data_IF_008447881465
#
_entry.id   IF_008447881465
#
_cell.length_a   1.000
_cell.length_b   1.000
_cell.length_c   1.000
_cell.angle_alpha   90.00
_cell.angle_beta   90.00
_cell.angle_gamma   90.00
#
_symmetry.space_group_name_H-M   'P 1'
#
loop_
_entity.id
_entity.type
_entity.pdbx_description
1 polymer ?
#
# COMPACT_ATOMS: atom_id res chain seq x y z
N UNK A 1 18.71 -31.34 69.17
CA UNK A 1 17.31 -30.51 68.58
C UNK A 1 18.23 -29.86 67.56
N UNK A 2 17.76 -30.42 65.91
CA UNK A 2 18.36 -29.89 64.96
C UNK A 2 17.36 -28.89 64.23
N UNK A 3 18.38 -27.47 64.29
CA UNK A 3 17.31 -26.29 63.30
C UNK A 3 17.60 -26.14 62.05
N UNK A 4 16.70 -26.65 60.70
CA UNK A 4 16.78 -26.59 60.14
C UNK A 4 17.23 -25.06 59.06
N UNK A 5 18.15 -25.10 58.17
CA UNK A 5 18.80 -23.95 57.72
C UNK A 5 17.80 -23.88 56.52
N UNK A 6 16.63 -22.48 56.78
CA UNK A 6 15.59 -21.91 55.11
C UNK A 6 16.93 -21.23 53.97
N UNK A 7 16.76 -22.09 53.70
CA UNK A 7 17.02 -20.84 52.48
C UNK A 7 16.49 -20.10 51.53
N UNK A 8 16.93 -18.77 50.98
CA UNK A 8 16.09 -17.76 50.54
C UNK A 8 15.35 -17.78 49.32
N UNK A 9 14.36 -17.70 49.50
CA UNK A 9 12.87 -17.72 47.98
C UNK A 9 13.96 -16.55 47.35
N UNK A 10 14.22 -17.28 45.77
CA UNK A 10 14.86 -16.26 44.86
C UNK A 10 13.53 -15.81 44.26
N UNK A 11 13.47 -14.45 44.65
CA UNK A 11 12.65 -13.68 43.77
C UNK A 11 12.28 -14.19 42.23
N UNK A 12 11.57 -14.76 40.96
CA UNK A 12 11.35 -14.45 39.74
C UNK A 12 11.92 -13.05 39.35
N UNK A 13 13.13 -13.62 38.52
CA UNK A 13 13.67 -12.01 37.41
C UNK A 13 12.28 -11.73 36.80
N UNK A 14 12.02 -10.33 36.86
CA UNK A 14 11.15 -9.54 36.38
C UNK A 14 11.72 -9.37 34.96
N UNK A 15 10.24 -9.82 33.98
CA UNK A 15 11.14 -9.92 32.09
C UNK A 15 10.50 -8.51 32.13
N UNK A 16 11.65 -7.61 31.38
CA UNK A 16 11.09 -6.28 31.22
C UNK A 16 10.15 -6.55 30.27
N UNK A 17 9.09 -6.09 30.21
CA UNK A 17 7.74 -5.79 29.43
C UNK A 17 8.48 -5.01 28.05
N UNK A 18 8.97 -6.09 26.91
CA UNK A 18 9.16 -5.07 25.95
C UNK A 18 8.14 -4.37 25.19
N UNK A 19 7.84 -3.14 25.41
CA UNK A 19 7.34 -2.35 24.88
C UNK A 19 7.49 -2.81 23.40
N UNK A 20 7.11 -3.07 22.89
CA UNK A 20 6.07 -3.16 21.35
C UNK A 20 5.08 -2.19 20.89
N UNK A 21 5.80 -1.03 20.64
CA UNK A 21 4.91 -0.08 19.72
C UNK A 21 6.04 0.67 18.57
N UNK A 22 5.87 1.36 17.68
CA UNK A 22 4.59 1.15 16.61
C UNK A 22 4.46 0.28 15.43
N UNK A 23 3.64 -0.54 15.45
CA UNK A 23 2.58 -0.61 13.97
C UNK A 23 1.11 -0.05 14.76
N UNK A 24 0.86 0.49 13.75
CA UNK A 24 -1.09 1.68 13.74
C UNK A 24 -1.76 0.26 14.89
N UNK A 25 -1.66 0.75 16.35
CA UNK A 25 -2.13 -0.28 16.67
C UNK A 25 -3.61 -1.58 16.22
N UNK A 26 -3.26 -2.56 16.50
CA UNK A 26 -4.49 -3.30 15.52
C UNK A 26 -5.73 -2.79 15.79
N UNK A 27 -6.13 -2.17 17.26
CA UNK A 27 -7.36 -1.31 17.22
C UNK A 27 -7.75 -0.16 16.34
N UNK A 28 -6.71 0.72 16.48
CA UNK A 28 -6.70 1.93 15.20
C UNK A 28 -6.45 0.83 13.64
N UNK A 29 -6.11 -0.09 13.69
CA UNK A 29 -6.54 -0.68 11.97
C UNK A 29 -7.63 -1.15 12.24
N UNK A 30 -8.31 -1.69 12.89
CA UNK A 30 -9.71 -1.96 12.94
C UNK A 30 -10.85 -0.98 12.50
N UNK A 31 -10.60 -0.20 13.60
CA UNK A 31 -11.48 1.01 13.78
C UNK A 31 -11.34 2.10 11.97
N UNK A 32 -10.15 2.14 11.58
CA UNK A 32 -9.81 2.22 10.04
C UNK A 32 -10.97 1.76 9.05
N UNK A 33 -10.90 0.33 8.82
CA UNK A 33 -11.13 -0.72 7.96
C UNK A 33 -12.31 -0.50 8.36
N UNK A 34 -13.32 -0.62 9.67
CA UNK A 34 -14.52 -0.37 9.95
C UNK A 34 -15.41 0.90 9.03
N UNK A 35 -14.74 1.90 9.31
CA UNK A 35 -15.17 2.86 8.43
C UNK A 35 -14.90 2.75 6.95
N UNK A 36 -13.94 2.12 6.50
CA UNK A 36 -14.50 2.19 4.90
C UNK A 36 -15.43 0.93 4.71
N UNK A 37 -15.63 0.30 5.54
CA UNK A 37 -17.05 -0.94 5.43
C UNK A 37 -18.08 -0.78 4.93
N UNK A 38 -18.48 0.52 6.45
CA UNK A 38 -19.51 1.15 6.42
C UNK A 38 -19.93 2.15 4.95
N UNK A 39 -18.73 2.73 5.25
CA UNK A 39 -19.45 3.87 3.83
C UNK A 39 -18.97 2.58 2.01
N UNK A 40 -18.52 1.91 2.01
CA UNK A 40 -18.28 0.79 0.90
C UNK A 40 -19.91 -0.01 0.48
N UNK A 41 -20.88 -0.10 1.21
CA UNK A 41 -21.92 -0.53 1.12
C UNK A 41 -23.00 -0.10 0.24
N UNK A 42 -22.76 1.70 0.48
CA UNK A 42 -24.09 2.28 -0.09
C UNK A 42 -23.53 2.94 -2.00
N UNK A 43 -23.02 1.63 -2.72
CA UNK A 43 -22.47 2.91 -3.95
C UNK A 43 -22.79 1.36 -5.18
N UNK A 44 -24.18 0.82 -4.92
CA UNK A 44 -24.48 -0.11 -6.54
C UNK A 44 -24.13 1.31 -7.14
N UNK A 45 -23.66 0.92 -8.77
CA UNK A 45 -23.18 1.41 -10.10
C UNK A 45 -22.11 2.25 -9.54
N UNK A 46 -21.07 2.32 -8.54
CA UNK A 46 -19.93 3.41 -9.01
C UNK A 46 -18.92 2.25 -8.76
N UNK A 47 -17.95 2.72 -9.21
CA UNK A 47 -16.55 1.36 -8.94
C UNK A 47 -15.26 2.58 -9.17
N UNK A 48 -14.73 1.75 -8.22
CA UNK A 48 -13.35 2.67 -7.78
C UNK A 48 -12.37 2.49 -8.54
N UNK A 49 -12.22 3.52 -9.99
CA UNK A 49 -11.03 2.97 -10.97
C UNK A 49 -10.24 4.43 -10.79
N UNK A 50 -9.50 4.49 -10.10
CA UNK A 50 -8.57 5.33 -10.05
C UNK A 50 -7.34 6.07 -10.89
N UNK A 51 -6.80 6.93 -11.19
CA UNK A 51 -5.52 7.26 -11.46
C UNK A 51 -4.67 7.01 -10.69
N UNK A 52 -2.75 6.66 -11.37
CA UNK A 52 -2.03 6.45 -10.64
C UNK A 52 -1.54 8.24 -9.90
N UNK A 53 -2.17 9.03 -10.69
CA UNK A 53 -1.70 10.04 -9.28
C UNK A 53 -3.02 10.40 -8.40
N UNK A 54 -4.30 10.05 -8.69
CA UNK A 54 -5.00 10.23 -7.40
C UNK A 54 -4.70 9.18 -6.65
N UNK A 55 -4.47 7.88 -6.83
CA UNK A 55 -3.61 7.42 -6.25
C UNK A 55 -2.41 7.73 -5.23
N UNK A 56 -1.61 7.98 -5.89
CA UNK A 56 -0.48 8.97 -5.33
C UNK A 56 -1.16 10.37 -3.93
N UNK A 57 -1.98 10.50 -4.33
CA UNK A 57 -2.67 12.16 -3.66
C UNK A 57 -3.69 11.28 -2.83
N UNK A 58 -4.52 10.01 -2.82
CA UNK A 58 -4.89 9.48 -1.52
C UNK A 58 -3.65 8.67 -0.67
N UNK A 59 -2.21 8.05 -1.18
CA UNK A 59 -1.23 8.30 -0.29
C UNK A 59 -0.62 9.09 0.62
N UNK A 60 -1.16 10.88 -0.32
CA UNK A 60 0.34 11.49 1.10
C UNK A 60 -1.52 12.00 1.60
N UNK A 61 -1.95 12.13 1.24
CA UNK A 61 -3.09 12.46 2.27
C UNK A 61 -3.19 11.46 3.38
N UNK A 62 -3.00 10.47 3.13
CA UNK A 62 -3.11 9.32 4.71
C UNK A 62 -1.94 9.54 5.21
N UNK A 63 -0.37 9.32 4.57
CA UNK A 63 0.62 9.89 5.34
C UNK A 63 0.50 10.97 6.38
N UNK A 64 -0.20 12.19 6.23
CA UNK A 64 0.10 12.87 6.57
C UNK A 64 -1.85 13.40 7.67
N UNK A 65 -2.03 12.26 7.65
CA UNK A 65 -3.73 12.09 8.11
C UNK A 65 -4.43 13.37 7.84
N UNK A 66 -4.61 13.26 6.77
CA UNK A 66 -5.77 14.56 6.47
C UNK A 66 -6.84 13.65 5.70
N UNK A 67 -8.09 13.92 6.14
CA UNK A 67 -9.40 13.06 5.52
C UNK A 67 -9.38 12.91 4.19
N UNK A 68 -9.97 12.05 3.34
CA UNK A 68 -10.36 11.89 2.09
C UNK A 68 -11.71 11.49 1.85
N UNK A 69 -12.13 11.47 0.86
CA UNK A 69 -14.01 10.66 0.52
C UNK A 69 -13.78 9.48 1.27
N UNK A 70 -15.01 8.80 1.81
CA UNK A 70 -14.75 7.91 2.46
C UNK A 70 -15.54 6.69 1.84
N UNK A 71 -16.39 7.70 0.23
CA UNK A 71 -16.05 6.26 -0.68
C UNK A 71 -15.16 5.54 -1.40
N UNK A 72 -13.65 6.11 -0.93
CA UNK A 72 -12.86 5.70 -0.85
C UNK A 72 -12.23 4.30 -0.37
N UNK A 73 -12.17 2.84 -1.33
CA UNK A 73 -11.91 1.86 -0.36
C UNK A 73 -10.69 0.98 -0.59
N UNK A 74 -9.77 2.05 0.02
CA UNK A 74 -8.77 1.61 0.73
C UNK A 74 -8.41 0.89 2.09
N UNK A 75 -7.88 -0.13 2.41
CA UNK A 75 -8.10 -0.77 3.31
C UNK A 75 -6.39 -0.52 4.28
N UNK A 76 -6.44 -0.48 5.39
CA UNK A 76 -4.84 -0.38 6.46
C UNK A 76 -4.57 -1.96 6.68
N UNK A 77 -3.68 -2.59 6.24
CA UNK A 77 -3.08 -3.64 6.68
C UNK A 77 -1.84 -4.31 6.17
N UNK A 78 -1.44 -5.45 7.03
CA UNK A 78 -0.01 -5.35 6.10
C UNK A 78 0.21 -6.52 5.62
N UNK A 79 0.21 -6.51 3.83
CA UNK A 79 -0.30 -6.90 2.91
C UNK A 79 1.28 -8.43 2.82
N UNK A 80 2.08 -7.67 2.86
CA UNK A 80 3.49 -8.79 3.27
C UNK A 80 3.39 -9.96 4.20
N UNK A 81 1.80 -9.58 4.93
CA UNK A 81 1.91 -11.10 6.06
C UNK A 81 0.35 -12.00 5.37
N UNK A 82 -0.34 -11.88 4.34
CA UNK A 82 -1.54 -12.45 4.13
C UNK A 82 -0.90 -12.86 2.39
N UNK A 83 -1.53 -14.12 2.48
CA UNK A 83 -1.17 -14.37 0.83
C UNK A 83 -2.19 -14.30 0.29
N UNK A 84 -1.97 -13.76 -1.44
CA UNK A 84 -2.68 -13.28 -2.05
C UNK A 84 -4.02 -13.98 -2.71
N UNK A 85 -4.04 -15.33 -2.33
CA UNK A 85 -5.65 -15.80 -2.70
C UNK A 85 -6.57 -15.49 -1.03
N UNK A 86 -5.87 -15.55 -0.10
CA UNK A 86 -6.83 -14.79 1.34
C UNK A 86 -7.03 -13.44 1.30
N UNK A 87 -6.34 -12.58 0.73
CA UNK A 87 -6.65 -11.63 0.53
C UNK A 87 -8.14 -10.99 -0.41
N UNK A 88 -8.81 -12.03 -1.23
CA UNK A 88 -9.26 -12.00 -2.39
C UNK A 88 -10.79 -13.18 -1.76
N UNK A 89 -10.28 -13.78 -0.59
CA UNK A 89 -11.61 -14.49 -0.33
C UNK A 89 -12.81 -13.94 0.08
N UNK A 90 -13.71 -14.64 -1.14
CA UNK A 90 -15.23 -13.76 -0.28
C UNK A 90 -15.39 -12.74 -0.88
N UNK A 91 -14.54 -12.15 -1.72
CA UNK A 91 -14.71 -10.71 -2.28
C UNK A 91 -14.85 -10.78 -3.93
N UNK A 92 -15.58 -9.85 -4.62
CA UNK A 92 -16.06 -10.35 -6.12
C UNK A 92 -15.44 -8.85 -6.79
N UNK A 93 -14.90 -7.82 -6.11
CA UNK A 93 -14.06 -6.92 -6.83
C UNK A 93 -12.98 -7.49 -7.74
N UNK A 94 -12.92 -6.54 -8.79
CA UNK A 94 -11.53 -6.85 -9.44
C UNK A 94 -10.33 -6.57 -9.09
N UNK A 95 -10.14 -5.80 -7.85
CA UNK A 95 -8.78 -5.15 -7.65
C UNK A 95 -9.14 -4.82 -6.09
N UNK A 96 -7.52 -4.94 -5.32
CA UNK A 96 -8.62 -4.44 -4.02
C UNK A 96 -6.87 -3.46 -3.75
N UNK A 97 -7.38 -2.36 -2.88
CA UNK A 97 -6.35 -1.12 -2.65
C UNK A 97 -6.18 -1.43 -1.05
N UNK A 98 -5.01 -1.16 -0.76
CA UNK A 98 -4.03 -1.17 0.37
C UNK A 98 -3.50 0.44 0.72
N UNK A 99 -3.25 0.28 1.76
CA UNK A 99 -1.96 0.90 2.69
C UNK A 99 -1.70 0.31 3.37
N UNK A 100 -0.14 -0.11 3.23
CA UNK A 100 0.45 -1.03 3.96
C UNK A 100 1.85 -0.49 4.57
N UNK A 101 2.49 -0.72 5.50
CA UNK A 101 3.56 0.10 6.23
C UNK A 101 4.34 -1.34 5.50
N UNK A 102 5.94 -0.77 5.20
CA UNK A 102 7.07 -0.91 4.49
C UNK A 102 8.08 -1.57 5.44
N UNK A 103 8.37 -3.05 5.82
CA UNK A 103 9.38 -3.41 6.68
C UNK A 103 10.55 -3.85 6.43
N UNK A 104 11.86 -3.14 6.78
CA UNK A 104 12.99 -3.68 6.11
C UNK A 104 13.41 -4.72 7.04
N UNK A 105 13.86 -5.61 6.11
CA UNK A 105 14.34 -7.27 6.26
C UNK A 105 14.89 -7.17 7.46
N UNK A 106 16.34 -5.93 7.98
CA UNK A 106 17.08 -5.82 8.69
C UNK A 106 16.92 -4.53 8.94
N UNK A 107 17.49 -3.51 10.37
CA UNK A 107 18.14 -2.52 10.92
C UNK A 107 19.05 -1.79 10.03
N UNK A 108 19.11 -1.05 9.36
CA UNK A 108 19.83 -0.36 8.49
C UNK A 108 19.84 -0.75 7.16
N UNK A 109 19.18 -1.63 6.78
CA UNK A 109 19.24 -2.50 5.45
C UNK A 109 18.38 -1.84 4.49
N UNK A 110 18.51 -1.02 3.14
CA UNK A 110 17.30 -0.47 2.35
C UNK A 110 16.25 -1.57 1.86
N UNK A 111 16.23 -2.42 1.79
CA UNK A 111 15.25 -3.34 1.00
C UNK A 111 14.51 -3.75 2.60
N UNK A 112 13.15 -3.87 2.30
CA UNK A 112 12.03 -4.23 2.40
C UNK A 112 11.63 -5.99 2.40
N UNK A 113 10.68 -5.85 3.48
CA UNK A 113 10.40 -7.58 2.95
C UNK A 113 9.19 -7.74 2.38
N UNK A 114 9.31 -8.47 1.43
CA UNK A 114 8.25 -8.76 0.24
C UNK A 114 8.44 -10.26 0.09
N UNK A 115 8.55 -11.42 0.97
CA UNK A 115 8.40 -13.10 1.08
C UNK A 115 7.07 -12.90 2.19
N UNK A 116 6.18 -13.58 1.32
CA UNK A 116 4.63 -13.92 2.16
C UNK A 116 4.46 -15.56 2.20
N UNK A 117 4.06 -16.20 3.21
CA UNK A 117 4.29 -17.78 3.07
C UNK A 117 5.71 -18.24 2.73
N UNK A 118 5.24 -18.86 1.50
CA UNK A 118 6.49 -20.06 1.02
C UNK A 118 6.84 -19.18 -0.50
N UNK A 119 6.05 -17.88 -0.72
CA UNK A 119 6.14 -17.06 -1.99
C UNK A 119 6.99 -15.93 -1.72
N UNK A 120 6.89 -14.86 -2.62
CA UNK A 120 7.26 -13.73 -2.79
C UNK A 120 7.29 -12.93 -3.63
N UNK A 121 6.77 -11.38 -3.26
CA UNK A 121 6.66 -10.52 -4.72
C UNK A 121 7.92 -10.00 -5.09
N UNK A 122 8.25 -10.38 -6.46
CA UNK A 122 9.47 -9.90 -7.39
C UNK A 122 8.92 -8.44 -8.14
N UNK A 123 10.09 -7.45 -8.32
CA UNK A 123 9.82 -6.68 -9.13
C UNK A 123 9.57 -7.12 -10.73
N UNK A 124 8.94 -6.78 -11.25
CA UNK A 124 8.84 -6.48 -12.61
C UNK A 124 9.15 -5.90 -13.76
N UNK A 125 9.05 -4.78 -13.18
CA UNK A 125 9.93 -3.28 -13.66
C UNK A 125 10.76 -2.85 -12.56
N UNK A 126 11.83 -1.54 -13.26
CA UNK A 126 12.93 -0.84 -12.58
C UNK A 126 11.87 0.74 -11.75
N UNK A 127 10.49 0.64 -11.91
CA UNK A 127 9.77 1.41 -11.29
C UNK A 127 9.30 2.65 -12.69
N UNK A 128 8.31 3.38 -12.75
CA UNK A 128 8.02 4.39 -13.35
C UNK A 128 7.86 5.71 -12.07
N UNK A 129 7.75 7.32 -12.79
CA UNK A 129 7.61 7.98 -12.00
C UNK A 129 5.93 8.46 -12.47
N UNK A 130 5.61 9.14 -11.20
CA UNK A 130 3.94 9.26 -11.22
C UNK A 130 4.37 11.03 -10.74
N UNK A 131 3.88 11.64 -12.13
CA UNK A 131 3.60 13.29 -12.07
C UNK A 131 2.54 13.67 -11.57
N UNK A 132 2.66 14.97 -11.08
CA UNK A 132 1.39 15.94 -11.16
C UNK A 132 1.30 16.75 -12.00
N UNK A 133 0.15 17.01 -12.32
CA UNK A 133 -0.24 17.82 -13.30
C UNK A 133 0.79 19.06 -13.50
N UNK A 134 1.69 19.43 -13.13
CA UNK A 134 2.56 20.71 -12.92
C UNK A 134 3.85 19.61 -13.25
N UNK A 135 3.94 18.46 -13.73
CA UNK A 135 5.39 18.03 -13.90
C UNK A 135 6.24 17.05 -12.79
N UNK A 136 5.96 17.96 -11.98
CA UNK A 136 7.23 17.50 -11.11
C UNK A 136 6.31 16.12 -9.98
N UNK A 137 7.73 15.54 -9.87
CA UNK A 137 7.44 13.59 -9.43
C UNK A 137 7.03 14.31 -8.09
N UNK A 138 5.80 12.77 -7.68
CA UNK A 138 5.32 12.69 -6.35
C UNK A 138 5.64 11.33 -6.02
N UNK A 139 6.45 10.47 -6.88
CA UNK A 139 6.08 9.65 -6.55
C UNK A 139 6.64 8.52 -7.36
N UNK A 140 6.85 6.94 -7.34
CA UNK A 140 6.64 6.12 -8.10
C UNK A 140 6.07 4.99 -8.03
N UNK A 141 5.88 4.45 -9.34
CA UNK A 141 4.80 2.87 -9.21
C UNK A 141 5.58 1.96 -9.60
N UNK A 142 5.53 0.94 -9.28
CA UNK A 142 6.37 -0.67 -9.59
C UNK A 142 5.10 -1.84 -9.85
N UNK A 143 5.77 -2.65 -10.56
CA UNK A 143 4.52 -3.64 -10.91
C UNK A 143 5.52 -4.93 -10.26
N UNK A 144 4.71 -5.50 -9.56
CA UNK A 144 5.10 -6.91 -8.81
C UNK A 144 3.90 -8.14 -9.27
N UNK A 145 4.79 -9.17 -9.65
CA UNK A 145 4.23 -10.53 -9.72
C UNK A 145 4.76 -11.36 -8.09
N UNK A 146 3.55 -12.32 -7.40
CA UNK A 146 3.70 -13.32 -6.43
C UNK A 146 4.12 -14.30 -7.11
N UNK A 147 5.32 -14.96 -6.74
CA UNK A 147 6.00 -16.24 -7.29
C UNK A 147 5.76 -17.22 -6.06
N UNK A 148 5.30 -18.42 -6.29
CA UNK A 148 5.47 -19.46 -5.31
C UNK A 148 5.06 -20.64 -5.75
N UNK A 149 6.55 -21.48 -6.43
CA UNK A 149 6.61 -22.49 -7.12
C UNK A 149 6.06 -23.39 -6.13
N UNK A 150 6.01 -24.00 -5.30
CA UNK A 150 4.95 -24.91 -4.53
C UNK A 150 3.98 -25.15 -5.04
N UNK A 151 2.97 -23.83 -4.98
CA UNK A 151 1.56 -23.88 -5.57
C UNK A 151 1.92 -23.26 -6.90
N UNK A 152 1.29 -24.61 -8.30
CA UNK A 152 1.19 -23.74 -9.51
C UNK A 152 0.03 -23.11 -10.06
N UNK A 153 -1.37 -23.51 -8.73
CA UNK A 153 -2.32 -22.64 -9.11
C UNK A 153 -2.39 -21.11 -8.68
N UNK A 154 -1.41 -20.91 -7.90
CA UNK A 154 -1.27 -19.25 -7.86
C UNK A 154 0.32 -18.92 -8.28
N UNK A 155 1.01 -19.65 -8.64
CA UNK A 155 2.31 -19.23 -8.69
C UNK A 155 2.17 -17.92 -9.99
N UNK A 156 2.17 -17.41 -10.15
CA UNK A 156 2.47 -15.90 -11.05
C UNK A 156 1.43 -15.49 -11.30
N UNK A 157 0.02 -15.80 -10.62
CA UNK A 157 -1.09 -15.57 -11.09
C UNK A 157 -1.64 -13.97 -10.16
N UNK A 158 -0.63 -13.52 -9.30
CA UNK A 158 -1.11 -12.31 -8.47
C UNK A 158 -0.46 -11.25 -9.00
N UNK A 159 -1.08 -9.92 -9.18
CA UNK A 159 -0.26 -8.89 -9.63
C UNK A 159 -0.56 -7.92 -8.61
N UNK A 160 0.74 -6.53 -8.50
CA UNK A 160 0.32 -5.62 -7.53
C UNK A 160 0.92 -4.89 -8.48
N UNK A 161 0.36 -3.66 -8.06
CA UNK A 161 1.00 -1.98 -8.08
C UNK A 161 1.46 -1.62 -6.89
N UNK A 162 2.65 -1.29 -6.99
CA UNK A 162 3.04 -0.53 -5.44
C UNK A 162 3.44 0.88 -5.71
N UNK A 163 2.69 1.63 -4.95
CA UNK A 163 2.94 3.14 -5.06
C UNK A 163 3.87 3.96 -3.64
N UNK A 164 4.84 4.48 -3.90
CA UNK A 164 5.96 5.02 -3.28
C UNK A 164 5.83 7.03 -3.71
N UNK A 165 5.82 7.43 -2.21
CA UNK A 165 6.03 8.68 -2.56
C UNK A 165 7.30 9.30 -2.36
N UNK A 166 7.76 10.07 -3.62
CA UNK A 166 9.67 10.25 -3.51
C UNK A 166 10.18 11.14 -2.55
N UNK A 167 11.48 11.23 -2.50
CA UNK A 167 12.20 11.66 -1.20
C UNK A 167 11.88 12.85 -1.18
N UNK A 168 11.98 13.96 -2.38
CA UNK A 168 11.69 15.15 -1.99
C UNK A 168 10.45 15.85 -1.85
N UNK A 169 9.34 14.85 -1.84
CA UNK A 169 8.16 14.98 -1.50
C UNK A 169 8.00 14.97 -0.16
N UNK A 170 8.76 13.36 0.12
CA UNK A 170 8.80 13.29 2.11
C UNK A 170 9.43 14.36 2.43
N UNK A 171 10.61 15.01 2.17
CA UNK A 171 11.03 15.84 2.80
C UNK A 171 10.38 17.07 2.79
N UNK A 172 9.61 17.42 2.29
CA UNK A 172 8.74 18.70 2.20
C UNK A 172 7.51 18.41 3.46
N UNK A 173 7.24 17.23 3.25
CA UNK A 173 6.06 16.63 4.38
C UNK A 173 6.70 16.49 5.50
N UNK A 174 7.79 16.08 5.72
CA UNK A 174 8.30 16.11 6.97
C UNK A 174 8.72 17.68 7.58
N UNK A 175 8.99 18.77 6.79
CA UNK A 175 9.30 20.13 7.44
C UNK A 175 7.96 21.05 7.45
N UNK A 176 6.50 20.31 6.77
CA UNK A 176 5.42 21.54 7.11
C UNK A 176 4.64 20.39 7.64
N UNK A 177 4.59 19.06 8.54
CA UNK A 177 3.70 18.19 8.68
C UNK A 177 4.13 17.94 10.18
N UNK A 178 3.90 17.96 11.56
CA UNK A 178 4.69 17.58 12.61
C UNK A 178 4.20 16.03 13.00
N UNK A 179 3.14 16.12 12.54
CA UNK A 179 2.42 14.58 12.63
C UNK A 179 3.10 13.90 11.48
N UNK A 180 4.04 13.68 10.46
CA UNK A 180 4.37 12.79 9.41
C UNK A 180 5.47 11.82 10.07
N UNK A 181 4.61 10.64 10.80
CA UNK A 181 5.58 9.91 10.93
C UNK A 181 4.94 7.95 10.12
N UNK A 182 4.45 8.32 9.12
CA UNK A 182 3.85 7.41 8.37
C UNK A 182 4.78 6.97 6.98
N UNK A 183 6.00 7.61 7.10
CA UNK A 183 6.94 7.98 6.01
C UNK A 183 7.25 5.72 5.37
N UNK A 184 7.07 4.88 5.48
CA UNK A 184 7.14 4.02 5.28
C UNK A 184 5.89 3.55 4.49
N UNK A 185 4.85 3.86 4.55
CA UNK A 185 3.80 3.28 3.85
C UNK A 185 3.57 3.77 2.44
N UNK A 186 3.39 2.47 1.97
CA UNK A 186 3.03 2.62 0.33
C UNK A 186 0.92 2.43 0.08
N UNK A 187 1.08 2.71 -0.94
CA UNK A 187 -0.48 2.07 -1.82
C UNK A 187 -0.17 1.25 -2.81
N UNK A 188 -0.69 0.33 -1.87
CA UNK A 188 -0.85 -0.96 -2.99
C UNK A 188 -2.09 -1.28 -3.81
N UNK A 189 -1.91 -1.45 -5.02
CA UNK A 189 -3.29 -2.56 -5.90
C UNK A 189 -3.09 -3.55 -6.02
N UNK A 190 -3.62 -4.93 -5.40
CA UNK A 190 -3.76 -6.41 -5.76
C UNK A 190 -4.44 -6.59 -6.92
N UNK A 191 -4.03 -7.37 -8.01
CA UNK A 191 -5.39 -8.19 -8.66
C UNK A 191 -5.19 -9.19 -8.93
N UNK A 192 -5.90 -10.32 -9.44
CA UNK A 192 -5.83 -11.59 -10.03
C UNK A 192 -5.55 -11.02 -11.11
N UNK A 193 -4.83 -11.86 -12.63
CA UNK A 193 -4.56 -12.11 -13.83
C UNK A 193 -5.64 -12.60 -13.79
N UNK A 194 -6.27 -12.11 -15.07
CA UNK A 194 -7.78 -13.15 -15.78
C UNK A 194 -6.80 -13.83 -16.67
N UNK A 195 -7.70 -15.49 -15.83
CA UNK A 195 -7.10 -16.38 -17.38
C UNK A 195 -8.14 -15.80 -18.55
N UNK A 196 -7.45 -16.78 -19.31
CA UNK A 196 -8.17 -17.60 -20.65
C UNK A 196 -8.01 -18.85 -19.96
N UNK A 197 -9.85 -18.85 -19.43
CA UNK A 197 -10.46 -20.28 -19.94
C UNK A 197 -11.64 -20.31 -19.16
N UNK A 198 -12.72 -20.70 -19.88
CA UNK A 198 -14.14 -20.40 -19.45
C UNK A 198 -15.35 -19.51 -19.80
N UNK A 199 -15.39 -18.83 -20.74
CA UNK A 199 -16.73 -18.37 -21.18
C UNK A 199 -15.85 -17.29 -22.16
N UNK A 200 -15.72 -17.51 -23.78
CA UNK A 200 -15.21 -16.61 -24.45
C UNK A 200 -16.04 -15.52 -24.56
N UNK A 201 -15.99 -13.93 -23.58
CA UNK A 201 -16.54 -13.13 -23.57
C UNK A 201 -15.13 -12.01 -23.13
N UNK A 202 -13.77 -12.16 -23.58
CA UNK A 202 -13.35 -10.83 -22.83
C UNK A 202 -13.67 -9.59 -22.65
N UNK A 203 -13.64 -8.75 -21.79
CA UNK A 203 -13.56 -7.50 -22.55
C UNK A 203 -13.03 -7.08 -22.91
N UNK A 204 -12.84 -6.88 -24.39
CA UNK A 204 -12.01 -5.76 -24.67
C UNK A 204 -11.12 -4.70 -24.02
N UNK A 205 -10.32 -4.65 -23.39
CA UNK A 205 -9.48 -3.50 -23.11
C UNK A 205 -8.83 -2.85 -24.03
N UNK A 206 -9.63 -2.32 -25.13
CA UNK A 206 -9.12 -1.19 -26.04
C UNK A 206 -7.74 -0.87 -25.68
N UNK A 207 -6.57 -1.11 -26.38
CA UNK A 207 -5.26 -0.55 -26.60
C UNK A 207 -5.36 0.73 -27.16
N UNK A 208 -5.24 1.43 -26.27
CA UNK A 208 -5.02 3.34 -26.68
C UNK A 208 -3.93 3.47 -26.22
N UNK A 209 -2.83 2.70 -25.36
CA UNK A 209 -1.74 3.43 -24.58
C UNK A 209 -0.50 3.98 -25.44
N UNK A 210 -0.12 3.23 -26.17
CA UNK A 210 0.65 3.24 -27.33
C UNK A 210 0.29 4.63 -28.33
N UNK A 211 -0.65 4.92 -28.79
CA UNK A 211 -0.64 6.32 -29.77
C UNK A 211 -0.24 7.61 -29.56
N UNK A 212 -1.23 7.48 -27.96
CA UNK A 212 -1.64 8.93 -27.18
C UNK A 212 0.26 9.47 -26.77
N UNK A 213 1.47 8.51 -26.96
CA UNK A 213 2.58 9.25 -26.08
C UNK A 213 3.04 9.78 -27.40
N UNK A 214 3.25 9.63 -28.70
CA UNK A 214 3.85 10.35 -30.13
C UNK A 214 3.10 11.91 -29.77
N UNK A 215 2.09 12.20 -29.19
CA UNK A 215 0.92 13.39 -29.82
C UNK A 215 1.78 14.49 -28.66
N UNK A 216 2.05 14.19 -27.77
CA UNK A 216 2.51 15.36 -26.54
C UNK A 216 3.90 15.63 -26.52
N UNK A 217 4.68 15.18 -27.37
CA UNK A 217 6.18 15.29 -27.34
C UNK A 217 6.70 16.77 -27.93
N UNK A 218 6.36 17.86 -27.05
CA UNK A 218 6.93 19.24 -26.96
C UNK A 218 6.70 19.98 -26.03
N UNK A 219 7.57 20.37 -24.57
CA UNK A 219 7.55 21.81 -24.99
C UNK A 219 8.30 21.87 -23.12
N UNK A 220 9.55 21.87 -22.54
CA UNK A 220 10.23 22.39 -22.20
C UNK A 220 9.54 23.92 -21.06
N UNK A 221 9.69 23.94 -19.62
CA UNK A 221 9.68 24.96 -19.23
C UNK A 221 9.75 24.81 -17.65
N UNK A 222 10.36 25.03 -17.20
CA UNK A 222 10.74 25.27 -15.51
C UNK A 222 9.45 25.45 -14.31
N UNK A 223 9.84 24.94 -13.61
CA UNK A 223 9.75 25.40 -12.10
C UNK A 223 8.19 26.02 -11.34
N UNK A 224 8.32 25.98 -10.16
CA UNK A 224 7.88 26.08 -8.50
C UNK A 224 6.78 24.91 -8.14
N UNK A 225 6.86 24.60 -7.27
CA UNK A 225 6.37 23.45 -6.87
C UNK A 225 5.29 24.15 -5.56
N UNK A 226 4.21 24.30 -5.81
CA UNK A 226 2.87 24.33 -5.04
C UNK A 226 2.02 22.84 -5.12
N UNK A 227 1.69 22.08 -4.89
CA UNK A 227 1.17 21.13 -4.32
C UNK A 227 -0.36 21.43 -3.95
N UNK A 228 -1.38 22.42 -3.97
CA UNK A 228 -2.21 22.86 -3.34
C UNK A 228 -3.05 21.74 -2.63
N UNK A 229 -2.70 21.32 -2.05
CA UNK A 229 -3.16 19.90 -1.21
C UNK A 229 -4.77 20.35 -0.79
N UNK A 230 -4.97 21.78 -0.47
CA UNK A 230 -6.63 22.26 -0.13
C UNK A 230 -7.69 22.86 -1.55
N UNK A 231 -7.60 22.68 -2.52
CA UNK A 231 -8.18 22.79 -3.70
C UNK A 231 -9.50 21.73 -3.33
N UNK A 232 -10.84 21.72 -3.84
CA UNK A 232 -11.54 20.96 -3.23
C UNK A 232 -11.85 20.28 -4.73
N UNK A 233 -12.77 19.21 -4.97
CA UNK A 233 -12.65 18.85 -6.10
C UNK A 233 -14.74 19.07 -6.68
N UNK A 234 -14.66 20.12 -7.93
CA UNK A 234 -16.06 19.70 -8.61
C UNK A 234 -15.89 19.01 -9.27
N UNK A 235 -17.28 17.81 -8.88
CA UNK A 235 -17.76 16.58 -9.84
C UNK A 235 -17.85 16.92 -11.24
#
# INVERSE_FOLDING_TARGET
MSLARRHPFKQPRTIPSTSYLPTTSYQTRMEYNKEVQENSAHTEGFRFHPTDRELMKYLILFVISKPFSKLVPIVLEDLYTIEPWDIFKGKKDRALYFFTELKKKKTGNTRYVRSVGEGSWKSQDKGKAVCSEKGSILGYKRSLRYQNPGLPLHDGQWLMKEYSICDDVKKHLRQRFHEYNKEHYVLCRVKRKVGKDEDGIAPKETIIDEEINDIIGSNDAADTLAIDINRPFHG
#
